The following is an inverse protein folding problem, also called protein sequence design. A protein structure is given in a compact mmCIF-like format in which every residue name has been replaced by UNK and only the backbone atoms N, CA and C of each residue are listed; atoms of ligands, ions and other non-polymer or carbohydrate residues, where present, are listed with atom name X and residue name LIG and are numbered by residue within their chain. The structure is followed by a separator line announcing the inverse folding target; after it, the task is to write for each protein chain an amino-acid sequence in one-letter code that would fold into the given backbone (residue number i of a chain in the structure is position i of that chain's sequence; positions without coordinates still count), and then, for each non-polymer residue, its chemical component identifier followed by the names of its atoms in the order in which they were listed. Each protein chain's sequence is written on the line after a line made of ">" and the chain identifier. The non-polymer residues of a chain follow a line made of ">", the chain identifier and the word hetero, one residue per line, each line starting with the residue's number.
data_IF_578613763130
#
_entry.id   IF_578613763130
#
_cell.length_a   1.000
_cell.length_b   1.000
_cell.length_c   1.000
_cell.angle_alpha   90.00
_cell.angle_beta   90.00
_cell.angle_gamma   90.00
#
_symmetry.space_group_name_H-M   'P 1'
#
loop_
_entity.id
_entity.type
_entity.pdbx_description
1 polymer ?
#
# COMPACT_ATOMS: atom_id res chain seq x y z
N UNK A 1 14.77 -56.66 -6.69
CA UNK A 1 15.40 -57.72 -7.81
C UNK A 1 16.96 -56.39 -7.24
N UNK A 2 17.96 -56.42 -6.70
CA UNK A 2 19.12 -57.02 -7.70
C UNK A 2 19.49 -55.43 -8.69
N UNK A 3 20.27 -55.23 -9.02
CA UNK A 3 21.95 -54.95 -8.24
C UNK A 3 22.32 -53.11 -8.28
N UNK A 4 23.84 -52.80 -6.84
CA UNK A 4 24.54 -53.79 -6.46
C UNK A 4 25.69 -53.61 -7.38
N UNK A 5 26.60 -52.45 -7.44
CA UNK A 5 27.88 -52.33 -7.56
C UNK A 5 28.91 -52.57 -8.51
N UNK A 6 30.30 -52.71 -8.82
CA UNK A 6 30.95 -51.57 -8.24
C UNK A 6 32.27 -51.30 -9.40
N UNK A 7 33.35 -50.57 -9.32
CA UNK A 7 34.56 -50.35 -8.80
C UNK A 7 35.38 -49.65 -10.02
N UNK A 8 36.15 -49.37 -9.17
CA UNK A 8 37.40 -48.37 -9.51
C UNK A 8 37.44 -46.45 -10.46
N UNK A 9 38.38 -45.84 -9.88
CA UNK A 9 39.80 -45.84 -9.38
C UNK A 9 40.89 -45.39 -10.34
N UNK A 10 42.20 -44.96 -10.22
CA UNK A 10 43.03 -43.96 -10.58
C UNK A 10 42.36 -42.13 -10.83
N UNK A 11 44.02 -40.88 -10.64
CA UNK A 11 45.73 -41.28 -10.01
C UNK A 11 45.96 -40.29 -11.20
N UNK A 12 46.85 -39.39 -10.63
CA UNK A 12 47.59 -38.55 -10.74
C UNK A 12 47.57 -37.57 -12.13
N UNK A 13 47.90 -36.52 -12.15
CA UNK A 13 48.89 -35.40 -12.87
C UNK A 13 48.46 -33.75 -12.47
N UNK A 14 49.40 -33.12 -11.23
CA UNK A 14 50.93 -32.94 -11.72
C UNK A 14 51.53 -31.65 -12.41
N UNK A 15 52.02 -30.28 -11.67
CA UNK A 15 52.75 -29.41 -12.53
C UNK A 15 52.07 -28.65 -13.37
N UNK A 16 52.32 -27.23 -13.09
CA UNK A 16 52.57 -26.31 -14.07
C UNK A 16 53.23 -24.79 -13.45
N UNK A 17 54.10 -24.35 -13.32
CA UNK A 17 54.53 -22.95 -13.49
C UNK A 17 54.45 -22.03 -12.51
N UNK A 18 55.22 -22.55 -10.92
CA UNK A 18 55.55 -21.27 -10.38
C UNK A 18 56.83 -20.65 -11.23
N UNK A 19 56.76 -19.69 -12.04
CA UNK A 19 57.61 -19.13 -12.68
C UNK A 19 57.10 -17.85 -13.57
N UNK A 20 56.60 -16.60 -12.64
CA UNK A 20 56.98 -15.11 -13.25
C UNK A 20 56.36 -14.28 -11.90
N UNK A 21 57.95 -14.40 -10.68
CA UNK A 21 57.77 -13.44 -10.16
C UNK A 21 59.70 -12.97 -10.72
N UNK A 22 59.72 -11.44 -10.55
CA UNK A 22 60.71 -11.03 -11.62
C UNK A 22 60.75 -10.30 -12.77
N UNK A 23 60.10 -9.96 -13.20
CA UNK A 23 59.58 -9.39 -14.65
C UNK A 23 58.64 -7.60 -14.21
N UNK A 24 59.44 -6.72 -14.99
CA UNK A 24 58.64 -5.39 -14.78
C UNK A 24 58.15 -5.02 -13.47
N UNK A 25 59.14 -4.55 -13.02
CA UNK A 25 59.03 -3.66 -11.76
C UNK A 25 59.11 -1.89 -12.36
N UNK A 26 58.36 -2.02 -13.22
CA UNK A 26 58.45 -0.76 -14.36
C UNK A 26 57.02 -0.20 -15.20
N UNK A 27 55.93 -0.19 -13.98
CA UNK A 27 54.57 0.25 -14.48
C UNK A 27 53.64 1.16 -13.63
N UNK A 28 54.18 1.28 -12.80
CA UNK A 28 53.80 2.23 -11.44
C UNK A 28 53.78 3.91 -11.28
N UNK A 29 54.07 4.27 -12.44
CA UNK A 29 54.29 5.70 -12.91
C UNK A 29 53.01 6.72 -13.59
N UNK A 30 52.02 6.05 -14.10
CA UNK A 30 51.60 6.36 -15.37
C UNK A 30 49.69 6.33 -14.71
N UNK A 31 49.58 6.78 -13.71
CA UNK A 31 48.00 6.82 -13.09
C UNK A 31 47.71 7.63 -12.17
N UNK A 32 48.67 8.46 -12.14
CA UNK A 32 48.48 10.04 -11.26
C UNK A 32 48.10 11.43 -11.87
N UNK A 33 47.55 11.22 -12.97
CA UNK A 33 47.42 12.80 -13.87
C UNK A 33 46.17 12.61 -14.62
N UNK A 34 44.61 12.57 -14.09
CA UNK A 34 43.57 11.84 -15.06
C UNK A 34 42.42 12.12 -13.95
N UNK A 35 42.41 13.11 -13.47
CA UNK A 35 41.14 13.08 -12.13
C UNK A 35 40.68 14.83 -12.10
N UNK A 36 40.74 15.86 -12.54
CA UNK A 36 39.76 16.43 -13.17
C UNK A 36 38.76 16.45 -14.19
N UNK A 37 37.55 17.12 -13.74
CA UNK A 37 36.69 17.42 -14.94
C UNK A 37 35.79 16.54 -15.87
N UNK A 38 34.80 15.54 -15.33
CA UNK A 38 33.77 15.66 -16.15
C UNK A 38 32.49 15.12 -15.08
N UNK A 39 31.91 15.75 -14.35
CA UNK A 39 30.16 16.23 -14.92
C UNK A 39 29.37 14.91 -15.33
N UNK A 40 28.08 15.00 -14.39
CA UNK A 40 27.40 14.45 -14.50
C UNK A 40 27.09 13.33 -13.53
N UNK A 41 26.36 13.36 -12.90
CA UNK A 41 24.75 13.34 -12.06
C UNK A 41 24.67 13.49 -10.52
N UNK A 42 24.80 14.47 -10.27
CA UNK A 42 23.95 14.00 -8.73
C UNK A 42 22.80 13.47 -8.59
N UNK A 43 22.28 12.52 -8.53
CA UNK A 43 20.84 12.28 -8.81
C UNK A 43 20.75 12.74 -7.15
N UNK A 44 19.90 13.74 -7.30
CA UNK A 44 18.98 14.62 -6.18
C UNK A 44 17.76 13.46 -6.29
N UNK A 45 17.80 12.51 -4.86
CA UNK A 45 16.46 11.87 -4.50
C UNK A 45 15.51 12.66 -4.50
N UNK A 46 14.78 12.65 -6.16
CA UNK A 46 13.29 13.49 -6.15
C UNK A 46 12.63 12.41 -4.83
N UNK A 47 11.84 13.64 -4.16
CA UNK A 47 10.72 13.13 -3.65
C UNK A 47 9.48 12.58 -4.83
N UNK A 48 9.35 11.58 -4.75
CA UNK A 48 8.88 10.95 -5.18
C UNK A 48 7.44 11.39 -4.99
N UNK A 49 6.76 12.47 -5.54
CA UNK A 49 5.37 13.10 -5.13
C UNK A 49 4.36 12.22 -5.60
N UNK A 50 4.33 11.45 -4.23
CA UNK A 50 3.56 10.14 -3.98
C UNK A 50 2.21 10.29 -3.59
N UNK A 51 1.13 11.11 -5.24
CA UNK A 51 -0.34 11.49 -5.43
C UNK A 51 -0.56 10.19 -4.69
N UNK A 52 -1.54 10.73 -3.21
CA UNK A 52 -2.10 9.79 -2.40
C UNK A 52 -3.13 9.09 -2.92
N UNK A 53 -3.30 7.85 -2.90
CA UNK A 53 -4.45 7.34 -3.50
C UNK A 53 -5.99 7.50 -2.94
N UNK A 54 -5.93 7.91 -1.69
CA UNK A 54 -6.83 8.51 -0.63
C UNK A 54 -6.14 9.64 0.09
N UNK A 55 -7.58 10.78 0.51
CA UNK A 55 -7.06 11.49 1.63
C UNK A 55 -8.28 11.42 2.62
N UNK A 56 -8.22 11.14 3.43
CA UNK A 56 -9.47 11.49 4.73
C UNK A 56 -8.73 12.82 5.14
N UNK A 57 -10.44 14.15 4.83
CA UNK A 57 -10.99 14.67 5.23
C UNK A 57 -11.11 15.64 6.59
N UNK A 58 -11.98 14.34 7.21
CA UNK A 58 -12.11 14.76 8.58
C UNK A 58 -12.25 12.96 9.18
N UNK A 59 -12.49 12.99 10.57
CA UNK A 59 -12.69 12.23 11.45
C UNK A 59 -12.78 12.36 12.97
N UNK A 60 -13.98 11.79 13.92
CA UNK A 60 -13.87 11.97 14.76
C UNK A 60 -12.56 10.99 15.44
N UNK A 61 -11.95 11.99 16.70
CA UNK A 61 -10.75 10.69 16.89
C UNK A 61 -11.33 9.72 18.07
N UNK A 62 -12.26 9.04 18.41
CA UNK A 62 -12.85 8.14 18.85
C UNK A 62 -13.00 7.11 17.89
N UNK A 63 -12.96 7.45 16.44
CA UNK A 63 -13.09 6.44 15.52
C UNK A 63 -12.11 6.22 14.67
N UNK A 64 -11.93 4.66 14.95
CA UNK A 64 -10.78 4.22 14.15
C UNK A 64 -11.18 3.57 13.03
N UNK A 65 -10.23 4.01 11.61
CA UNK A 65 -11.00 3.37 10.33
C UNK A 65 -9.70 2.74 10.08
N UNK A 66 -9.87 1.99 8.60
CA UNK A 66 -9.21 1.74 7.72
C UNK A 66 -9.80 1.67 6.28
N UNK A 67 -8.90 2.11 5.20
CA UNK A 67 -9.15 2.74 3.96
C UNK A 67 -8.45 1.85 3.24
N UNK A 68 -8.60 0.33 2.07
CA UNK A 68 -8.02 -0.57 1.43
C UNK A 68 -8.42 -0.31 -0.15
N UNK A 69 -8.04 -0.15 -1.02
CA UNK A 69 -7.97 -0.47 -2.21
C UNK A 69 -7.95 -2.45 -2.34
N UNK A 70 -8.84 -3.13 -2.59
CA UNK A 70 -9.24 -4.51 -2.34
C UNK A 70 -9.41 -5.23 -4.06
N UNK A 71 -9.23 -4.42 -4.93
CA UNK A 71 -9.32 -4.80 -6.84
C UNK A 71 -9.21 -3.86 -7.84
N UNK A 72 -9.50 -3.78 -8.60
CA UNK A 72 -9.65 -3.30 -9.55
C UNK A 72 -11.60 -2.88 -9.83
N UNK A 73 -11.78 -1.71 -10.42
CA UNK A 73 -13.61 -1.30 -10.31
C UNK A 73 -13.74 0.27 -10.70
N UNK A 74 -15.01 0.50 -9.97
CA UNK A 74 -15.38 1.76 -9.66
C UNK A 74 -16.57 1.45 -8.46
N UNK A 75 -15.85 1.14 -7.56
CA UNK A 75 -16.88 0.75 -6.19
C UNK A 75 -16.03 0.95 -4.90
N UNK A 76 -17.01 1.77 -4.34
CA UNK A 76 -16.35 1.88 -2.98
C UNK A 76 -17.30 2.04 -1.72
N UNK A 77 -17.09 0.97 -0.52
CA UNK A 77 -18.07 0.16 0.02
C UNK A 77 -17.56 0.52 1.29
N UNK A 78 -18.45 1.23 2.38
CA UNK A 78 -18.61 1.39 3.62
C UNK A 78 -19.19 0.00 4.79
N UNK A 79 -18.34 -0.11 6.10
CA UNK A 79 -18.76 -0.86 6.66
C UNK A 79 -18.46 -1.22 8.18
N UNK A 80 -18.87 -1.72 9.31
CA UNK A 80 -18.15 -1.77 10.85
C UNK A 80 -17.97 -3.33 10.95
N UNK A 81 -16.57 -3.06 11.71
CA UNK A 81 -16.34 -4.56 12.50
C UNK A 81 -15.58 -5.38 11.33
N UNK A 82 -15.15 -4.85 9.94
CA UNK A 82 -14.97 -5.54 8.90
C UNK A 82 -15.94 -6.48 8.12
N UNK A 83 -17.22 -5.12 8.22
CA UNK A 83 -18.67 -5.87 8.07
C UNK A 83 -19.47 -6.86 8.59
N UNK A 84 -18.78 -7.04 9.99
CA UNK A 84 -19.47 -8.03 11.12
C UNK A 84 -20.77 -7.59 11.49
N UNK A 85 -20.43 -6.33 11.27
CA UNK A 85 -21.61 -5.44 11.99
C UNK A 85 -22.28 -4.43 10.60
N UNK A 86 -23.79 -4.45 10.61
CA UNK A 86 -23.98 -3.28 9.34
C UNK A 86 -24.08 -1.89 9.50
N UNK A 87 -23.75 -1.30 8.74
CA UNK A 87 -23.92 0.48 8.97
C UNK A 87 -25.32 0.59 8.97
N UNK A 88 -26.03 1.53 10.43
CA UNK A 88 -27.26 1.63 10.83
C UNK A 88 -27.90 2.48 9.27
N UNK A 89 -29.44 2.44 9.18
CA UNK A 89 -30.36 3.31 8.56
C UNK A 89 -30.65 4.93 8.79
N UNK A 90 -30.16 5.17 10.20
CA UNK A 90 -29.98 6.43 10.30
C UNK A 90 -28.44 7.23 9.92
N UNK A 91 -27.98 6.91 9.51
CA UNK A 91 -26.28 7.34 8.51
C UNK A 91 -26.52 6.99 6.94
N UNK A 92 -26.18 8.30 6.87
CA UNK A 92 -26.52 9.00 5.08
C UNK A 92 -25.15 8.81 4.61
N UNK A 93 -24.92 8.52 3.33
CA UNK A 93 -23.50 9.25 2.72
C UNK A 93 -23.33 9.97 1.40
N UNK A 94 -23.53 11.25 2.16
CA UNK A 94 -23.37 12.32 0.92
C UNK A 94 -22.05 12.40 0.13
N UNK A 95 -22.25 11.89 -1.21
CA UNK A 95 -21.97 11.72 -2.74
C UNK A 95 -21.84 12.57 -3.53
N UNK A 96 -21.22 12.86 -4.79
CA UNK A 96 -20.95 13.23 -5.66
C UNK A 96 -21.48 13.03 -6.87
N UNK A 97 -21.22 11.54 -7.24
CA UNK A 97 -21.03 10.49 -7.98
C UNK A 97 -21.23 8.80 -7.61
N UNK A 98 -21.96 8.10 -8.78
CA UNK A 98 -22.13 6.62 -8.39
C UNK A 98 -23.75 6.16 -8.58
N UNK A 99 -24.08 4.97 -7.94
CA UNK A 99 -25.39 4.22 -7.60
C UNK A 99 -25.03 4.27 -6.22
N UNK A 100 -25.82 4.10 -5.51
CA UNK A 100 -26.25 3.43 -3.59
C UNK A 100 -26.19 2.08 -4.03
N UNK A 101 -25.51 1.56 -3.50
CA UNK A 101 -25.42 0.04 -3.49
C UNK A 101 -25.66 -0.46 -1.76
N UNK A 102 -26.55 -2.23 -1.89
CA UNK A 102 -25.75 -2.52 -0.26
C UNK A 102 -25.57 -3.93 -0.54
N UNK A 103 -24.41 -4.32 -0.27
CA UNK A 103 -23.67 -5.53 -0.39
C UNK A 103 -23.56 -6.25 1.24
N UNK A 104 -24.82 -6.87 1.28
CA UNK A 104 -24.95 -7.34 3.21
C UNK A 104 -25.08 -6.04 4.23
N UNK A 105 -24.20 -6.25 4.39
CA UNK A 105 -23.59 -5.54 6.18
C UNK A 105 -22.78 -4.15 5.34
N UNK A 106 -22.44 -3.77 4.18
CA UNK A 106 -21.82 -3.03 3.68
C UNK A 106 -22.52 -2.32 2.71
N UNK A 107 -22.20 -0.72 3.06
CA UNK A 107 -23.50 0.47 2.26
C UNK A 107 -22.39 1.57 1.28
N UNK A 108 -22.43 1.87 0.56
CA UNK A 108 -21.88 2.79 -0.79
C UNK A 108 -22.31 2.80 -1.99
N UNK A 109 -21.28 2.93 -2.95
CA UNK A 109 -21.66 3.23 -4.48
C UNK A 109 -20.76 2.37 -4.81
N UNK A 110 -21.78 2.02 -6.45
CA UNK A 110 -20.86 2.02 -7.86
C UNK A 110 -20.83 2.26 -8.58
N UNK A 111 -20.10 1.94 -9.52
CA UNK A 111 -19.97 3.25 -11.22
C UNK A 111 -19.97 4.91 -10.95
N UNK A 112 -19.03 4.78 -9.99
CA UNK A 112 -18.49 5.98 -9.22
C UNK A 112 -17.32 6.17 -10.29
N UNK A 113 -17.43 7.80 -10.28
CA UNK A 113 -16.59 8.66 -11.14
C UNK A 113 -15.14 8.74 -10.10
N UNK A 114 -14.18 9.11 -10.65
CA UNK A 114 -12.92 9.28 -9.74
C UNK A 114 -12.90 11.08 -10.39
N UNK A 115 -12.45 11.69 -9.06
CA UNK A 115 -12.17 11.52 -7.64
C UNK A 115 -13.34 11.64 -7.13
N UNK A 116 -13.33 10.25 -6.30
CA UNK A 116 -14.67 10.18 -5.36
C UNK A 116 -14.39 10.60 -4.08
N UNK A 117 -15.67 11.91 -4.11
CA UNK A 117 -15.96 12.03 -2.59
C UNK A 117 -17.13 12.05 -1.61
N UNK A 118 -16.77 11.81 -0.62
CA UNK A 118 -18.02 11.13 0.18
C UNK A 118 -17.74 11.42 1.61
N UNK A 119 -18.65 12.13 2.44
CA UNK A 119 -19.16 12.42 3.80
C UNK A 119 -20.10 11.84 4.18
N UNK A 120 -20.34 11.24 5.38
CA UNK A 120 -21.16 10.30 6.26
C UNK A 120 -21.89 11.56 6.99
N UNK A 121 -22.78 11.39 7.34
CA UNK A 121 -23.99 12.33 8.21
C UNK A 121 -24.69 10.95 9.20
N UNK A 122 -24.99 11.58 9.95
CA UNK A 122 -26.24 10.92 11.07
C UNK A 122 -27.05 11.64 11.31
N UNK A 123 -28.26 11.55 11.38
CA UNK A 123 -29.52 12.21 12.20
C UNK A 123 -29.48 12.13 13.62
N UNK A 124 -29.01 11.49 14.42
CA UNK A 124 -28.96 10.78 15.52
C UNK A 124 -27.77 11.56 16.28
N UNK A 125 -27.77 12.53 17.25
CA UNK A 125 -27.82 13.29 17.85
C UNK A 125 -26.43 12.80 18.60
N UNK A 126 -25.03 13.12 19.00
CA UNK A 126 -24.46 12.40 20.29
C UNK A 126 -24.87 12.47 21.56
N UNK A 127 -25.46 13.88 21.62
CA UNK A 127 -26.12 14.85 23.07
C UNK A 127 -27.10 13.76 23.73
N UNK A 128 -27.76 13.36 22.72
CA UNK A 128 -28.83 12.50 23.23
C UNK A 128 -28.66 10.80 23.61
N UNK A 129 -27.98 10.10 23.37
CA UNK A 129 -27.74 9.27 23.01
C UNK A 129 -25.79 8.19 23.36
N UNK A 130 -25.45 9.06 24.03
CA UNK A 130 -23.75 9.01 24.23
C UNK A 130 -23.45 7.55 24.14
N UNK A 131 -23.93 6.34 24.80
CA UNK A 131 -23.52 4.86 24.88
C UNK A 131 -23.85 4.17 23.72
N UNK A 132 -24.87 4.30 23.06
CA UNK A 132 -25.36 3.46 22.25
C UNK A 132 -25.30 4.14 20.67
N UNK A 133 -24.79 5.31 20.37
CA UNK A 133 -25.21 5.97 19.23
C UNK A 133 -23.87 5.89 18.41
N UNK A 134 -23.90 4.67 17.46
CA UNK A 134 -22.94 4.46 16.87
C UNK A 134 -22.55 5.40 15.51
N UNK A 135 -23.93 6.19 15.02
CA UNK A 135 -24.62 6.72 14.21
C UNK A 135 -23.20 8.46 14.50
N UNK A 136 -23.61 8.45 16.22
CA UNK A 136 -22.28 9.82 15.50
C UNK A 136 -20.99 9.95 15.96
N UNK A 137 -20.98 8.52 16.28
CA UNK A 137 -19.13 8.31 15.86
C UNK A 137 -18.87 8.33 14.66
N UNK A 138 -20.04 7.56 13.75
CA UNK A 138 -19.14 7.86 11.91
C UNK A 138 -19.58 9.41 11.65
N UNK A 139 -20.52 10.15 11.95
CA UNK A 139 -20.98 11.77 12.12
C UNK A 139 -18.86 12.60 11.17
N UNK A 140 -19.43 13.23 10.74
CA UNK A 140 -17.93 13.93 10.18
C UNK A 140 -16.99 12.89 9.82
N UNK A 141 -17.07 11.73 9.44
CA UNK A 141 -16.26 10.97 8.40
C UNK A 141 -16.49 11.45 6.86
N UNK A 142 -14.72 12.09 6.38
CA UNK A 142 -15.07 12.90 5.59
C UNK A 142 -13.88 11.92 4.47
N UNK A 143 -13.76 11.54 3.25
CA UNK A 143 -12.92 11.02 2.22
C UNK A 143 -12.87 11.30 0.93
N UNK A 144 -12.07 11.79 0.72
CA UNK A 144 -11.69 11.94 -1.45
C UNK A 144 -10.91 10.70 -1.57
N UNK A 145 -10.98 10.18 -2.84
CA UNK A 145 -10.88 9.15 -3.51
C UNK A 145 -10.15 9.45 -4.92
N UNK A 146 -8.82 9.20 -5.17
CA UNK A 146 -8.36 9.77 -6.54
C UNK A 146 -8.08 8.79 -7.46
N UNK A 147 -7.33 6.99 -6.91
CA UNK A 147 -7.34 6.52 -7.82
C UNK A 147 -8.64 5.39 -8.02
N UNK A 148 -8.44 5.18 -9.10
CA UNK A 148 -10.05 3.98 -9.71
C UNK A 148 -9.45 2.73 -9.04
N UNK A 149 -10.58 2.27 -8.52
CA UNK A 149 -10.56 0.65 -7.88
C UNK A 149 -11.49 0.48 -7.48
N UNK A 150 -11.52 -0.87 -6.87
CA UNK A 150 -12.47 -1.65 -5.26
C UNK A 150 -12.05 -1.05 -4.21
N UNK A 151 -12.83 -0.19 -3.50
CA UNK A 151 -12.31 0.46 -2.27
C UNK A 151 -13.12 0.12 -1.29
N UNK A 152 -13.03 -0.33 -0.16
CA UNK A 152 -13.50 -0.68 1.56
C UNK A 152 -13.08 0.45 2.09
N UNK A 153 -13.48 1.64 2.65
CA UNK A 153 -13.39 1.86 4.05
C UNK A 153 -14.46 1.36 5.16
N UNK A 154 -13.73 0.84 6.02
CA UNK A 154 -14.13 0.42 7.59
C UNK A 154 -14.32 0.44 8.29
N UNK A 155 -14.88 1.29 9.90
CA UNK A 155 -14.74 1.86 10.87
C UNK A 155 -14.79 0.67 11.91
N UNK A 156 -14.17 1.34 13.25
CA UNK A 156 -13.87 0.41 14.48
C UNK A 156 -14.05 1.39 15.47
N UNK A 157 -15.18 1.11 16.33
CA UNK A 157 -15.18 2.32 17.28
C UNK A 157 -14.52 1.81 18.65
N UNK A 158 -13.57 3.08 19.20
CA UNK A 158 -12.92 2.53 20.73
C UNK A 158 -14.09 2.67 21.95
N UNK A 159 -14.57 1.20 21.99
CA UNK A 159 -15.28 1.11 23.05
C UNK A 159 -13.93 1.06 24.61
#
# INVERSE_FOLDING_TARGET
>A
MKTLIPLISFIFLFSASIQKKEQTRENKKAGDKSRMELAGEVIQAGKKDTTLAYKVIRSNPTLRYTVRRVGNGSTVLFSINNGRNSIPNYVDFSNNAGVFHVTGNKKGYENITFPFKCKVNSSVNYMVNQFNNKGALLNDFEIEIYEPGFWEVNFRFKI
#
